data_IF_299687174949
#
_entry.id   IF_299687174949
#
_cell.length_a   1.000
_cell.length_b   1.000
_cell.length_c   1.000
_cell.angle_alpha   90.00
_cell.angle_beta   90.00
_cell.angle_gamma   90.00
#
_symmetry.space_group_name_H-M   'P 1'
#
loop_
_entity.id
_entity.type
_entity.pdbx_description
1 polymer ?
#
# COMPACT_ATOMS: atom_id res chain seq x y z
N UNK A 1 -4.45 20.23 1.87
CA UNK A 1 -5.55 19.33 3.14
C UNK A 1 -5.18 17.54 2.98
N UNK A 2 -5.40 16.93 3.87
CA UNK A 2 -4.88 15.77 3.93
C UNK A 2 -5.94 15.04 3.96
N UNK A 3 -6.79 15.66 4.00
CA UNK A 3 -8.32 14.64 4.88
C UNK A 3 -8.30 14.22 6.60
N UNK A 4 -8.66 13.15 6.60
CA UNK A 4 -8.60 12.59 8.20
C UNK A 4 -7.89 11.73 8.42
N UNK A 5 -7.41 11.76 9.79
CA UNK A 5 -6.28 10.94 10.08
C UNK A 5 -6.48 10.50 11.03
N UNK A 6 -6.15 9.57 11.62
CA UNK A 6 -6.28 8.69 12.87
C UNK A 6 -4.39 8.84 13.04
N UNK A 7 -3.73 8.91 15.13
CA UNK A 7 -3.15 8.95 15.18
C UNK A 7 -2.48 7.54 15.37
N UNK A 8 -0.96 7.39 15.06
CA UNK A 8 -0.27 5.92 14.39
C UNK A 8 -0.73 5.85 16.31
N UNK A 9 -0.04 3.89 16.25
CA UNK A 9 0.32 3.37 17.65
C UNK A 9 1.31 2.41 16.95
N UNK A 10 2.35 1.64 18.29
CA UNK A 10 2.88 0.45 17.43
C UNK A 10 2.47 -0.77 17.04
N UNK A 11 1.20 -0.61 17.39
CA UNK A 11 0.47 -2.11 17.51
C UNK A 11 -0.36 -1.44 15.97
N UNK A 12 -0.69 0.01 15.10
CA UNK A 12 -1.49 -0.06 14.10
C UNK A 12 -0.20 -0.49 13.23
N UNK A 13 0.64 0.32 13.54
CA UNK A 13 1.93 0.00 12.15
C UNK A 13 2.34 -1.42 12.18
N UNK A 14 2.50 -2.00 13.03
CA UNK A 14 3.07 -3.53 13.16
C UNK A 14 1.48 -4.29 12.24
N UNK A 15 0.50 -3.69 12.70
CA UNK A 15 -0.59 -4.94 11.86
C UNK A 15 -0.97 -4.65 10.82
N UNK A 16 -0.92 -2.82 10.02
CA UNK A 16 -0.42 -2.73 8.85
C UNK A 16 0.59 -3.11 7.89
N UNK A 17 1.82 -3.27 8.96
CA UNK A 17 2.75 -3.65 8.08
C UNK A 17 2.59 -5.33 7.89
N UNK A 18 2.14 -6.20 9.10
CA UNK A 18 1.85 -7.20 8.21
C UNK A 18 0.67 -8.15 7.62
N UNK A 19 -0.28 -6.91 7.27
CA UNK A 19 -1.30 -6.99 5.98
C UNK A 19 -0.48 -6.43 5.19
N UNK A 20 0.41 -5.82 4.83
CA UNK A 20 1.22 -5.44 3.76
C UNK A 20 1.89 -6.23 3.08
N UNK A 21 2.60 -6.99 3.98
CA UNK A 21 3.12 -8.52 3.68
C UNK A 21 2.27 -9.47 2.91
N UNK A 22 1.35 -10.09 4.19
CA UNK A 22 0.47 -10.86 3.86
C UNK A 22 0.09 -10.85 2.56
N UNK A 23 -0.71 -9.88 1.82
CA UNK A 23 -1.27 -8.92 0.92
C UNK A 23 -0.42 -9.44 -0.74
N UNK A 24 1.01 -8.75 -0.13
CA UNK A 24 1.63 -8.59 -1.10
C UNK A 24 2.17 -10.21 -1.57
N UNK A 25 2.45 -11.26 -0.57
CA UNK A 25 2.94 -12.15 -0.46
C UNK A 25 1.57 -13.59 -1.46
N UNK A 26 0.50 -12.70 -1.17
CA UNK A 26 -0.88 -13.63 -1.62
C UNK A 26 -0.73 -13.44 -3.50
N UNK A 27 -0.52 -12.42 -3.22
CA UNK A 27 -0.51 -12.17 -4.45
C UNK A 27 0.18 -12.47 -5.26
N UNK A 28 1.99 -11.94 -4.95
CA UNK A 28 3.16 -13.13 -5.85
C UNK A 28 2.24 -14.64 -6.35
N UNK A 29 1.67 -15.46 -4.97
CA UNK A 29 1.49 -16.72 -5.26
C UNK A 29 0.80 -17.35 -6.21
N UNK A 30 -0.14 -15.60 -6.29
CA UNK A 30 -1.43 -16.31 -7.30
C UNK A 30 -1.64 -15.63 -8.50
N UNK A 31 -0.26 -14.76 -8.63
CA UNK A 31 -0.56 -14.20 -10.09
C UNK A 31 -0.11 -14.77 -11.20
N UNK A 32 -0.36 -16.07 -11.30
CA UNK A 32 -0.03 -16.63 -13.06
C UNK A 32 -1.73 -17.19 -12.89
N UNK A 33 -2.34 -17.97 -12.38
CA UNK A 33 -3.06 -18.38 -12.20
C UNK A 33 -4.17 -17.41 -11.84
N UNK A 34 -4.48 -16.44 -11.41
CA UNK A 34 -5.70 -15.63 -11.01
C UNK A 34 -4.77 -13.87 -10.81
N UNK A 35 -5.02 -13.41 -12.01
CA UNK A 35 -3.99 -11.88 -12.17
C UNK A 35 -5.44 -10.65 -11.89
N UNK A 36 -6.20 -10.89 -11.89
CA UNK A 36 -7.35 -10.25 -11.33
C UNK A 36 -7.21 -10.07 -9.80
N UNK A 37 -7.32 -11.52 -8.84
CA UNK A 37 -7.61 -11.46 -7.86
C UNK A 37 -5.87 -10.79 -7.46
N UNK A 38 -4.62 -11.29 -8.03
CA UNK A 38 -3.80 -10.48 -7.72
C UNK A 38 -3.44 -9.01 -7.60
N UNK A 39 -4.25 -8.18 -8.42
CA UNK A 39 -3.56 -7.40 -8.74
C UNK A 39 -4.53 -6.39 -7.52
N UNK A 40 -5.81 -7.20 -7.41
CA UNK A 40 -6.22 -6.39 -6.28
C UNK A 40 -5.54 -6.55 -4.94
N UNK A 41 -5.13 -7.62 -4.88
CA UNK A 41 -4.30 -7.78 -3.50
C UNK A 41 -3.22 -6.81 -3.61
N UNK A 42 -2.58 -6.74 -4.76
CA UNK A 42 -1.02 -5.60 -4.96
C UNK A 42 -1.72 -4.38 -4.55
N UNK A 43 -2.98 -4.12 -4.70
CA UNK A 43 -3.67 -2.62 -3.93
C UNK A 43 -3.83 -2.28 -2.87
N UNK A 44 -3.87 -3.55 -2.29
CA UNK A 44 -4.40 -4.03 -0.71
C UNK A 44 -3.17 -3.69 -0.35
N UNK A 45 -2.36 -4.38 -0.81
CA UNK A 45 -0.73 -4.35 0.35
C UNK A 45 -0.10 -2.97 0.17
N UNK A 46 -0.50 -2.42 -1.34
CA UNK A 46 0.16 -1.18 -1.48
C UNK A 46 -0.91 -0.01 -0.08
N UNK A 47 -2.03 -0.06 0.19
CA UNK A 47 -2.36 0.67 0.71
C UNK A 47 -2.52 0.31 2.27
N UNK A 48 -1.84 -0.71 2.51
CA UNK A 48 -1.08 -0.99 4.10
C UNK A 48 -0.12 -0.58 4.37
N UNK A 49 0.71 -0.75 2.87
CA UNK A 49 2.29 -0.04 2.95
C UNK A 49 1.99 1.49 3.15
N UNK A 50 0.88 1.74 2.51
CA UNK A 50 1.30 3.24 2.79
C UNK A 50 0.75 3.79 3.93
N UNK A 51 0.01 3.18 4.45
CA UNK A 51 -0.30 3.54 6.02
C UNK A 51 0.61 3.30 7.03
N UNK A 52 1.77 2.12 6.68
CA UNK A 52 2.76 2.27 7.52
C UNK A 52 3.76 3.12 7.59
N UNK A 53 4.05 3.89 6.10
CA UNK A 53 5.25 4.61 5.83
C UNK A 53 4.28 5.99 6.61
N UNK A 54 2.96 6.62 6.58
CA UNK A 54 2.62 7.27 7.41
C UNK A 54 2.75 7.39 8.58
N UNK A 55 2.45 6.37 9.41
CA UNK A 55 2.42 5.97 10.70
C UNK A 55 4.08 6.24 11.13
N UNK A 56 4.89 5.78 10.11
CA UNK A 56 6.54 6.08 10.28
C UNK A 56 6.91 7.36 10.27
N UNK A 57 6.67 8.12 9.59
CA UNK A 57 7.16 9.32 9.06
C UNK A 57 6.11 10.56 10.03
N UNK A 58 5.42 10.24 10.03
CA UNK A 58 4.33 11.51 10.38
C UNK A 58 3.58 11.27 11.88
N UNK A 59 3.14 10.29 12.47
CA UNK A 59 2.67 9.48 13.61
C UNK A 59 1.02 9.52 13.20
N UNK A 60 0.58 9.16 11.78
CA UNK A 60 -0.90 8.70 11.61
C UNK A 60 -0.88 8.59 10.28
N UNK A 61 -2.06 8.18 10.15
CA UNK A 61 -2.09 7.72 8.63
C UNK A 61 -3.75 8.33 8.58
N UNK A 62 -4.23 8.19 7.34
CA UNK A 62 -5.63 8.15 6.42
C UNK A 62 -6.77 7.04 7.11
N UNK A 63 -7.43 7.78 7.32
CA UNK A 63 -9.26 7.48 7.73
C UNK A 63 -10.35 7.69 6.58
N UNK A 64 -9.72 8.34 5.98
CA UNK A 64 -10.48 9.23 4.85
C UNK A 64 -10.88 7.62 3.48
N UNK A 65 -12.11 7.67 3.06
CA UNK A 65 -11.92 6.84 1.79
C UNK A 65 -11.51 7.67 0.88
N UNK A 66 -11.00 9.00 0.81
CA UNK A 66 -11.39 9.77 -0.71
C UNK A 66 -9.79 9.43 -0.59
N UNK A 67 -9.49 9.18 -2.04
CA UNK A 67 -7.99 8.43 -2.87
C UNK A 67 -7.29 9.45 -2.50
N UNK A 68 -7.63 11.23 -2.83
CA UNK A 68 -6.87 12.26 -3.08
C UNK A 68 -6.21 12.53 -1.58
N UNK A 69 -7.56 11.69 -0.49
CA UNK A 69 -6.61 12.78 0.88
C UNK A 69 -5.34 11.51 1.19
N UNK A 70 -6.00 10.08 0.88
CA UNK A 70 -4.48 9.11 1.37
C UNK A 70 -3.43 9.62 0.24
N UNK A 71 -3.37 10.01 -0.94
CA UNK A 71 -2.43 10.09 -1.85
C UNK A 71 -1.62 11.64 -1.20
N UNK A 72 -2.65 12.35 -0.83
CA UNK A 72 -1.52 13.67 -0.61
C UNK A 72 -1.12 13.39 0.64
N UNK A 73 -1.58 12.76 1.81
CA UNK A 73 -0.99 12.53 2.97
C UNK A 73 0.11 12.02 2.79
N UNK A 74 0.37 10.30 1.75
CA UNK A 74 1.61 9.90 1.53
C UNK A 74 2.87 10.47 0.92
N UNK A 75 2.29 11.79 -0.14
CA UNK A 75 3.18 12.66 -0.55
C UNK A 75 3.97 13.66 0.68
N UNK A 76 3.24 13.68 1.45
CA UNK A 76 3.61 14.38 2.90
C UNK A 76 4.61 14.21 3.60
N UNK A 77 4.81 12.04 3.71
CA UNK A 77 5.70 11.39 4.59
C UNK A 77 6.40 11.69 3.72
N UNK A 78 5.85 10.81 2.56
CA UNK A 78 7.39 9.99 1.63
C UNK A 78 7.21 10.69 0.05
N UNK A 79 7.48 12.21 -0.86
CA UNK A 79 6.78 12.39 -1.99
C UNK A 79 6.96 11.27 -3.03
N UNK A 80 8.48 10.55 -2.96
CA UNK A 80 9.20 10.11 -3.98
C UNK A 80 8.19 8.25 -4.47
N UNK A 81 7.23 8.03 -3.52
CA UNK A 81 6.69 6.78 -3.43
C UNK A 81 4.98 7.07 -3.74
N UNK A 82 4.42 8.62 -3.61
CA UNK A 82 3.46 8.58 -3.61
C UNK A 82 2.56 8.10 -4.97
N UNK A 83 3.42 8.53 -6.01
CA UNK A 83 3.10 8.09 -7.58
C UNK A 83 2.42 6.39 -7.73
N UNK A 84 2.86 5.89 -6.73
CA UNK A 84 2.66 4.11 -6.76
C UNK A 84 1.38 4.19 -6.00
N UNK A 85 1.24 4.39 -5.18
CA UNK A 85 -0.48 4.84 -4.59
C UNK A 85 -1.21 4.89 -5.54
N UNK A 86 -1.06 6.10 -6.25
CA UNK A 86 -1.89 6.32 -6.72
C UNK A 86 -2.38 5.67 -8.38
N UNK A 87 -1.32 4.93 -8.86
CA UNK A 87 -0.87 4.11 -9.62
C UNK A 87 -2.23 2.70 -9.81
N UNK A 88 -1.38 2.43 -7.96
CA UNK A 88 -2.59 1.44 -7.52
C UNK A 88 -4.17 1.45 -6.95
N UNK A 89 -4.53 2.91 -6.44
CA UNK A 89 -5.66 3.57 -6.81
C UNK A 89 -6.49 3.31 -7.84
N UNK A 90 -5.43 4.35 -8.97
CA UNK A 90 -6.02 4.19 -10.48
C UNK A 90 -6.70 2.54 -11.25
N UNK A 91 -5.88 1.70 -10.56
CA UNK A 91 -6.01 0.05 -10.96
C UNK A 91 -6.83 -0.34 -10.06
N UNK A 92 -7.48 -0.24 -9.45
CA UNK A 92 -8.12 -0.82 -8.48
C UNK A 92 -9.53 -0.21 -8.88
N UNK A 93 -10.05 0.52 -9.47
CA UNK A 93 -11.32 0.99 -10.22
C UNK A 93 -11.12 0.55 -11.38
N UNK A 94 -10.24 0.44 -12.25
CA UNK A 94 -10.48 -0.02 -13.06
C UNK A 94 -10.65 -1.83 -13.13
N UNK A 95 -10.12 -2.69 -12.75
CA UNK A 95 -10.29 -3.56 -11.76
C UNK A 95 -11.87 -4.40 -11.45
N UNK A 96 -12.05 -3.17 -11.04
CA UNK A 96 -13.34 -3.98 -9.56
C UNK A 96 -14.56 -3.05 -10.87
N UNK A 97 -14.69 -2.30 -11.51
CA UNK A 97 -15.86 -1.48 -12.29
C UNK A 97 -16.13 -2.31 -13.33
N UNK A 98 -15.19 -3.05 -14.07
CA UNK A 98 -15.21 -3.40 -15.46
C UNK A 98 -15.28 -4.93 -15.67
N UNK A 99 -15.74 -5.31 -16.32
CA UNK A 99 -16.22 -6.34 -16.76
C UNK A 99 -14.71 -7.46 -17.68
N UNK A 100 -13.53 -6.40 -17.92
CA UNK A 100 -12.46 -6.50 -18.65
C UNK A 100 -11.47 -7.20 -17.46
N UNK A 101 -10.68 -8.34 -17.88
CA UNK A 101 -9.57 -8.63 -17.02
C UNK A 101 -8.66 -7.54 -17.21
N UNK A 102 -7.76 -7.95 -16.05
CA UNK A 102 -6.49 -6.78 -16.28
C UNK A 102 -5.53 -7.11 -17.49
N UNK A 103 -4.71 -6.13 -18.19
CA UNK A 103 -3.49 -6.50 -19.35
C UNK A 103 -2.55 -7.29 -18.73
N UNK A 104 -1.44 -7.44 -19.17
CA UNK A 104 -0.28 -8.07 -18.70
C UNK A 104 0.44 -6.78 -18.00
N UNK A 105 0.55 -5.92 -18.80
CA UNK A 105 1.18 -4.41 -18.74
C UNK A 105 0.47 -3.30 -16.98
N UNK A 106 -0.75 -3.99 -16.82
CA UNK A 106 -1.27 -3.64 -15.54
C UNK A 106 -1.35 -4.35 -14.48
N UNK A 107 -1.02 -5.32 -14.67
CA UNK A 107 -0.25 -6.28 -13.62
C UNK A 107 1.05 -5.88 -13.03
N UNK A 108 1.67 -5.91 -14.37
CA UNK A 108 3.46 -5.82 -14.22
C UNK A 108 3.86 -3.90 -13.78
N UNK A 109 2.47 -3.09 -13.88
CA UNK A 109 2.59 -1.74 -12.99
C UNK A 109 1.78 -2.17 -11.65
N UNK A 110 0.94 -2.74 -11.19
CA UNK A 110 0.35 -3.08 -10.02
C UNK A 110 1.57 -3.71 -9.06
N UNK A 111 2.19 -4.68 -9.66
CA UNK A 111 2.96 -5.71 -9.32
C UNK A 111 4.39 -4.90 -8.42
N UNK A 112 4.80 -3.73 -9.57
CA UNK A 112 5.94 -3.40 -9.27
C UNK A 112 5.59 -1.93 -8.40
N UNK A 113 4.46 -1.38 -8.31
CA UNK A 113 3.67 -0.29 -7.38
C UNK A 113 3.79 -0.82 -5.92
N UNK A 114 3.28 -1.96 -5.93
CA UNK A 114 2.89 -2.44 -4.68
C UNK A 114 4.29 -3.10 -4.18
N UNK A 115 5.58 -3.77 -4.35
CA UNK A 115 6.96 -4.19 -4.30
C UNK A 115 8.08 -2.71 -3.65
N UNK A 116 7.50 -1.53 -4.72
CA UNK A 116 7.97 -0.34 -4.04
C UNK A 116 7.43 -0.09 -2.71
N UNK A 117 6.38 0.05 -2.88
CA UNK A 117 5.55 0.67 -1.67
C UNK A 117 5.70 -0.34 0.23
N UNK A 118 5.87 -1.80 -0.68
CA UNK A 118 6.06 -2.72 0.59
C UNK A 118 7.36 -2.40 1.30
N UNK A 119 8.52 -2.54 0.43
CA UNK A 119 9.84 -1.93 0.48
C UNK A 119 10.07 -1.08 1.43
N UNK A 120 9.44 -0.23 0.56
CA UNK A 120 9.99 1.18 1.90
C UNK A 120 8.79 1.38 3.10
N UNK A 121 8.10 0.19 3.23
CA UNK A 121 7.42 0.27 4.39
C UNK A 121 7.92 -0.25 5.35
N UNK A 122 8.76 -1.50 5.15
CA UNK A 122 9.51 -2.41 5.59
C UNK A 122 10.77 -1.26 6.54
N UNK A 123 11.42 -0.62 5.22
CA UNK A 123 12.67 0.16 5.35
C UNK A 123 12.58 1.47 6.73
N UNK A 124 10.72 1.61 6.62
CA UNK A 124 10.83 2.73 7.37
C UNK A 124 10.27 2.11 9.10
N UNK A 125 9.49 1.02 8.92
CA UNK A 125 8.79 0.92 9.97
C UNK A 125 10.41 0.14 11.14
N UNK A 126 9.87 0.39 12.09
CA UNK A 126 11.30 0.54 13.18
C UNK A 126 10.94 -1.51 13.57
N UNK A 127 12.39 -1.86 13.72
CA UNK A 127 12.13 -3.40 14.20
C UNK A 127 11.85 -3.03 15.65
N UNK A 128 11.16 -4.56 15.95
CA UNK A 128 10.67 -4.14 17.31
C UNK A 128 11.94 -4.34 18.40
N UNK A 129 12.57 -5.25 18.11
CA UNK A 129 13.56 -5.77 19.28
C UNK A 129 14.84 -5.25 18.71
N UNK A 130 14.78 -5.20 17.65
CA UNK A 130 15.68 -5.01 16.99
C UNK A 130 17.13 -4.32 17.62
N UNK A 131 16.84 -3.27 18.20
CA UNK A 131 17.35 -2.75 18.62
C UNK A 131 17.88 -2.97 19.91
N UNK A 132 17.12 -3.92 20.43
CA UNK A 132 17.39 -3.96 21.53
C UNK A 132 18.76 -4.37 21.83
N UNK A 133 18.98 -5.32 21.62
CA UNK A 133 19.81 -6.06 21.58
C UNK A 133 20.95 -5.63 21.89
#
# INVERSE_FOLDING_TARGET
>A
MTGRTRKSSDAAQAGRLNKATQFHDAATLIEDHAPNAAVDLFVDAGIAAADVICCGKLGEYAISENHSDAIALLAKAQPDVAKYLRALRNMKSKVAYTHQSVSSDDHKKASRAASNLVEAAHRIAKPAASEDR
#
